data_IF_756827601283
#
_entry.id   IF_756827601283
#
_cell.length_a   1.000
_cell.length_b   1.000
_cell.length_c   1.000
_cell.angle_alpha   90.00
_cell.angle_beta   90.00
_cell.angle_gamma   90.00
#
_symmetry.space_group_name_H-M   'P 1'
#
loop_
_entity.id
_entity.type
_entity.pdbx_description
1 polymer ?
#
# COMPACT_ATOMS: atom_id res chain seq x y z
N UNK A 1 2.24 4.11 9.26
CA UNK A 1 3.81 4.68 8.59
C UNK A 1 4.78 4.02 9.83
N UNK A 2 4.27 4.48 11.77
CA UNK A 2 5.02 3.95 12.57
C UNK A 2 5.13 2.09 12.80
N UNK A 3 4.29 1.16 12.12
CA UNK A 3 4.20 0.09 12.19
C UNK A 3 4.62 -0.72 11.42
N UNK A 4 5.23 -0.40 10.22
CA UNK A 4 5.64 -1.12 9.56
C UNK A 4 7.46 -0.81 10.00
N UNK A 5 7.85 0.08 10.28
CA UNK A 5 8.94 0.25 10.68
C UNK A 5 9.28 -0.24 12.31
N UNK A 6 8.30 -0.48 12.99
CA UNK A 6 8.48 -1.29 14.39
C UNK A 6 8.52 -2.77 14.20
N UNK A 7 8.14 -3.37 12.99
CA UNK A 7 7.81 -4.85 12.42
C UNK A 7 9.12 -5.10 12.12
N UNK A 8 9.85 -4.20 11.55
CA UNK A 8 11.23 -4.30 10.38
C UNK A 8 12.26 -4.44 11.62
N UNK A 9 12.01 -3.65 12.95
CA UNK A 9 12.54 -3.65 13.99
C UNK A 9 12.44 -5.20 15.37
N UNK A 10 11.48 -5.96 14.67
CA UNK A 10 10.57 -6.93 15.36
C UNK A 10 10.05 -6.91 16.68
N UNK A 11 9.80 -5.51 16.48
CA UNK A 11 8.53 -5.54 17.97
C UNK A 11 7.55 -5.71 17.75
N UNK A 12 6.94 -6.62 18.89
CA UNK A 12 5.81 -6.79 19.09
C UNK A 12 4.61 -5.91 19.18
N UNK A 13 4.01 -5.90 18.33
CA UNK A 13 2.88 -4.80 17.69
C UNK A 13 1.50 -5.12 18.49
N UNK A 14 0.39 -4.53 19.35
CA UNK A 14 -0.70 -5.30 19.54
C UNK A 14 -2.09 -3.69 19.49
N UNK A 15 -2.74 -4.36 18.93
CA UNK A 15 -3.65 -3.53 17.92
C UNK A 15 -5.25 -3.79 18.26
N UNK A 16 -6.20 -2.73 17.61
CA UNK A 16 -7.49 -3.54 17.62
C UNK A 16 -7.79 -4.53 16.07
N UNK A 17 -8.44 -5.26 15.99
CA UNK A 17 -8.62 -6.31 15.21
C UNK A 17 -9.58 -5.35 14.03
N UNK A 18 -9.11 -4.68 13.22
CA UNK A 18 -9.89 -4.20 12.13
C UNK A 18 -9.62 -3.74 11.06
N UNK A 19 -9.89 -3.73 9.85
CA UNK A 19 -9.49 -4.19 8.29
C UNK A 19 -8.41 -3.10 8.43
N UNK A 20 -7.34 -3.77 7.65
CA UNK A 20 -6.22 -2.96 7.26
C UNK A 20 -5.12 -3.33 8.25
N UNK A 21 -5.09 -2.51 9.54
CA UNK A 21 -4.84 -2.20 10.83
C UNK A 21 -3.85 -3.74 11.17
N UNK A 22 -5.10 -3.96 11.46
CA UNK A 22 -5.55 -5.27 12.25
C UNK A 22 -5.29 -6.74 11.79
N UNK A 23 -5.60 -6.47 10.72
CA UNK A 23 -5.41 -8.03 9.47
C UNK A 23 -3.79 -7.51 9.22
N UNK A 24 -2.66 -6.64 9.12
CA UNK A 24 -1.37 -6.89 8.84
C UNK A 24 -0.74 -7.07 10.03
N UNK A 25 -1.40 -6.42 11.02
CA UNK A 25 -0.54 -7.13 12.33
C UNK A 25 -0.90 -8.61 12.61
N UNK A 26 -2.01 -9.13 12.35
CA UNK A 26 -2.21 -10.40 12.38
C UNK A 26 -1.13 -11.44 11.64
N UNK A 27 -1.34 -11.20 10.29
CA UNK A 27 -0.54 -11.41 9.36
C UNK A 27 1.00 -11.45 10.13
N UNK A 28 1.74 -10.40 10.06
CA UNK A 28 3.02 -10.35 10.85
C UNK A 28 3.52 -10.86 12.31
N UNK A 29 2.11 -11.68 12.57
CA UNK A 29 2.47 -12.40 13.96
C UNK A 29 2.01 -11.51 15.28
N UNK A 30 1.40 -10.55 15.01
CA UNK A 30 1.70 -9.62 16.57
C UNK A 30 -0.13 -9.81 16.93
N UNK A 31 -0.09 -9.31 17.75
CA UNK A 31 -1.46 -9.37 18.71
C UNK A 31 -2.80 -8.50 18.51
N UNK A 32 -3.78 -9.26 18.10
CA UNK A 32 -4.75 -8.62 18.04
C UNK A 32 -6.25 -8.95 18.57
N UNK A 33 -7.26 -7.72 18.94
CA UNK A 33 -8.52 -8.09 19.06
C UNK A 33 -9.43 -7.27 19.22
N UNK A 34 -10.84 -7.43 18.72
CA UNK A 34 -12.09 -6.42 18.43
C UNK A 34 -11.99 -5.79 19.90
N UNK A 35 -12.03 -6.87 20.93
CA UNK A 35 -12.27 -6.36 22.82
C UNK A 35 -11.05 -5.84 23.27
N UNK A 36 -11.11 -5.26 24.03
CA UNK A 36 -9.92 -4.82 24.50
C UNK A 36 -9.51 -5.52 25.83
N UNK A 37 -10.34 -6.22 26.46
CA UNK A 37 -9.88 -6.90 27.86
C UNK A 37 -9.02 -8.17 26.76
N UNK A 38 -9.78 -8.51 26.33
CA UNK A 38 -9.04 -9.63 25.04
C UNK A 38 -7.66 -9.07 25.21
N UNK A 39 -7.36 -8.06 24.29
CA UNK A 39 -6.22 -7.68 24.20
C UNK A 39 -5.03 -7.88 24.88
N UNK A 40 -5.19 -7.02 26.66
CA UNK A 40 -4.67 -6.95 27.44
C UNK A 40 -4.32 -8.32 27.75
N UNK A 41 -5.48 -9.36 27.81
CA UNK A 41 -4.76 -10.56 28.29
C UNK A 41 -3.76 -11.05 27.41
N UNK A 42 -3.86 -11.07 25.81
CA UNK A 42 -2.70 -11.22 25.05
C UNK A 42 -1.60 -10.85 25.32
N UNK A 43 -1.74 -9.52 25.68
CA UNK A 43 -0.35 -8.76 26.09
C UNK A 43 0.27 -9.80 27.16
N UNK A 44 -0.84 -9.44 28.19
CA UNK A 44 -0.51 -10.48 29.45
C UNK A 44 0.73 -11.86 29.23
N UNK A 45 -0.12 -12.24 28.34
CA UNK A 45 0.47 -14.06 28.12
C UNK A 45 1.76 -13.29 26.85
N UNK A 46 1.94 -12.78 25.80
CA UNK A 46 3.10 -12.42 25.60
C UNK A 46 4.63 -12.26 26.56
N UNK A 47 3.73 -11.22 27.27
CA UNK A 47 4.92 -11.25 28.46
C UNK A 47 5.12 -12.47 29.36
N UNK A 48 4.50 -12.84 29.55
CA UNK A 48 4.58 -14.18 30.70
C UNK A 48 5.26 -15.36 30.12
N UNK A 49 4.71 -15.50 29.42
CA UNK A 49 5.23 -16.58 28.63
C UNK A 49 6.86 -16.49 27.63
N UNK A 50 8.01 -16.81 27.62
CA UNK A 50 9.28 -17.07 27.26
C UNK A 50 8.58 -17.48 25.64
N UNK A 51 8.02 -18.31 25.53
CA UNK A 51 8.24 -18.80 23.84
C UNK A 51 7.56 -17.61 23.01
N UNK A 52 6.43 -16.82 23.23
CA UNK A 52 6.24 -15.84 22.25
C UNK A 52 7.15 -14.72 22.41
N UNK A 53 7.87 -14.42 23.58
CA UNK A 53 9.00 -13.75 23.44
C UNK A 53 9.58 -13.85 22.08
N UNK A 54 9.77 -15.13 21.74
CA UNK A 54 10.93 -15.71 20.60
C UNK A 54 10.02 -15.23 19.42
N UNK A 55 8.63 -15.92 19.31
CA UNK A 55 8.24 -16.57 18.26
C UNK A 55 7.56 -15.13 17.94
N UNK A 56 6.94 -14.04 18.15
CA UNK A 56 6.09 -12.90 17.87
C UNK A 56 7.51 -12.05 17.08
N UNK A 57 8.43 -11.91 17.58
CA UNK A 57 9.72 -11.02 17.31
C UNK A 57 10.11 -11.84 15.54
N UNK A 58 10.26 -13.13 15.84
CA UNK A 58 10.46 -13.84 14.74
C UNK A 58 9.55 -14.24 13.28
N UNK A 59 8.42 -13.52 13.77
CA UNK A 59 7.55 -13.79 12.85
C UNK A 59 6.95 -12.07 12.51
N UNK A 60 7.39 -11.25 12.97
CA UNK A 60 7.39 -10.12 12.58
C UNK A 60 8.69 -9.55 11.74
N UNK A 61 10.16 -10.47 11.78
CA UNK A 61 10.91 -9.92 10.98
C UNK A 61 10.88 -10.65 9.47
N UNK A 62 9.75 -12.12 9.77
CA UNK A 62 10.17 -12.96 8.40
C UNK A 62 8.77 -12.12 7.59
N UNK A 63 7.63 -11.48 8.12
CA UNK A 63 7.15 -10.53 7.55
C UNK A 63 7.60 -9.51 7.00
N UNK A 64 8.33 -8.97 7.51
CA UNK A 64 9.37 -7.55 7.01
C UNK A 64 10.22 -7.53 5.97
N UNK A 65 10.53 -8.98 6.25
CA UNK A 65 11.71 -9.24 4.86
C UNK A 65 10.99 -9.60 3.63
N UNK A 66 9.47 -10.40 3.71
CA UNK A 66 9.09 -11.11 2.61
C UNK A 66 8.49 -9.87 1.83
N UNK A 67 8.13 -8.43 2.51
CA UNK A 67 7.01 -7.46 2.26
C UNK A 67 8.18 -6.22 1.72
N UNK A 68 9.30 -6.59 1.90
CA UNK A 68 10.52 -5.50 2.27
C UNK A 68 10.78 -4.99 0.39
N UNK A 69 11.15 -3.63 0.72
CA UNK A 69 11.01 -2.83 -0.61
C UNK A 69 11.54 -3.75 -2.06
N UNK A 70 13.24 -4.24 -1.51
CA UNK A 70 13.75 -5.48 -2.08
C UNK A 70 12.87 -6.47 -2.73
N UNK A 71 12.43 -7.23 -1.90
CA UNK A 71 11.50 -8.16 -2.39
C UNK A 71 9.90 -7.95 -3.27
N UNK A 72 9.81 -6.43 -2.84
CA UNK A 72 8.10 -6.20 -3.61
C UNK A 72 8.73 -5.49 -5.46
N UNK A 73 9.65 -4.89 -5.10
CA UNK A 73 10.50 -4.59 -6.60
C UNK A 73 10.93 -5.98 -7.98
N UNK A 74 11.46 -6.89 -7.03
CA UNK A 74 11.91 -8.15 -7.69
C UNK A 74 10.41 -8.98 -8.25
N UNK A 75 9.54 -8.86 -7.26
CA UNK A 75 7.87 -9.47 -8.35
C UNK A 75 7.31 -8.33 -9.13
N UNK A 76 7.48 -7.27 -8.79
CA UNK A 76 6.94 -6.28 -9.98
C UNK A 76 8.09 -6.86 -11.23
N UNK A 77 9.59 -7.10 -11.05
CA UNK A 77 10.04 -6.95 -12.52
C UNK A 77 9.75 -8.20 -12.62
N UNK A 78 9.69 -9.53 -12.40
CA UNK A 78 9.16 -10.76 -12.56
C UNK A 78 7.57 -10.33 -13.08
N UNK A 79 6.88 -10.07 -13.04
CA UNK A 79 5.35 -9.42 -13.18
C UNK A 79 5.99 -9.02 -14.73
N UNK A 80 6.11 -7.53 -14.87
CA UNK A 80 6.56 -7.18 -16.06
C UNK A 80 7.33 -7.73 -16.82
N UNK A 81 8.34 -8.58 -16.58
CA UNK A 81 8.76 -9.67 -17.70
C UNK A 81 7.78 -10.54 -18.12
N UNK A 82 6.81 -10.95 -17.45
CA UNK A 82 5.89 -12.38 -17.55
C UNK A 82 4.93 -11.17 -18.68
N UNK A 83 4.26 -10.26 -18.41
CA UNK A 83 3.49 -9.41 -19.41
C UNK A 83 3.70 -8.29 -20.47
N UNK A 84 5.17 -8.00 -20.24
CA UNK A 84 5.78 -7.40 -21.47
C UNK A 84 6.96 -8.48 -21.98
N UNK A 85 6.72 -9.20 -22.72
CA UNK A 85 7.15 -10.39 -23.72
C UNK A 85 8.20 -9.38 -24.58
N UNK A 86 7.28 -8.19 -25.26
CA UNK A 86 8.28 -6.99 -26.16
C UNK A 86 7.82 -5.93 -25.48
N UNK A 87 8.57 -4.73 -26.09
CA UNK A 87 8.59 -3.59 -25.38
C UNK A 87 7.76 -2.93 -26.38
N UNK A 88 5.83 -3.41 -25.48
CA UNK A 88 4.94 -2.75 -26.02
C UNK A 88 5.41 -1.41 -25.06
N UNK A 89 5.27 -0.69 -26.03
CA UNK A 89 5.61 1.35 -25.62
C UNK A 89 3.86 1.61 -25.34
N UNK A 90 4.06 2.20 -23.78
CA UNK A 90 3.04 2.49 -22.78
C UNK A 90 2.06 3.77 -24.02
N UNK A 91 1.10 3.24 -24.49
CA UNK A 91 0.30 4.49 -24.67
C UNK A 91 0.71 5.90 -24.24
N UNK A 92 1.70 6.79 -24.36
CA UNK A 92 1.34 7.93 -23.13
C UNK A 92 0.88 8.77 -24.34
N UNK A 93 -0.47 8.46 -24.70
CA UNK A 93 -1.51 9.63 -25.90
C UNK A 93 -2.68 9.89 -24.85
N UNK A 94 -2.21 10.47 -23.88
CA UNK A 94 -2.83 11.93 -23.29
C UNK A 94 -3.13 13.16 -23.89
N UNK A 95 -2.87 12.73 -25.05
CA UNK A 95 -3.41 13.77 -26.21
C UNK A 95 -4.35 12.82 -27.42
N UNK A 96 -5.66 12.96 -26.40
CA UNK A 96 -6.48 12.71 -27.28
C UNK A 96 -8.19 13.07 -26.67
N UNK A 97 -7.87 13.82 -25.81
CA UNK A 97 -8.85 14.75 -24.96
C UNK A 97 -8.88 16.29 -25.54
N UNK A 98 -9.99 16.28 -26.48
CA UNK A 98 -10.79 17.47 -27.20
C UNK A 98 -9.60 18.64 -27.99
N UNK A 99 -10.34 18.33 -29.35
CA UNK A 99 -9.99 19.45 -29.86
C UNK A 99 -11.15 19.44 -30.58
N UNK A 100 -12.52 20.40 -29.89
CA UNK A 100 -13.73 20.32 -30.70
C UNK A 100 -13.54 22.08 -30.84
N UNK A 101 -14.26 22.81 -31.60
CA UNK A 101 -13.80 23.78 -32.51
C UNK A 101 -13.64 25.00 -32.04
N UNK A 102 -12.71 25.92 -32.26
CA UNK A 102 -12.57 27.92 -31.79
C UNK A 102 -14.02 27.87 -33.02
N UNK A 103 -15.13 28.00 -32.54
CA UNK A 103 -16.03 28.70 -32.99
C UNK A 103 -15.66 30.42 -34.03
N UNK A 104 -15.01 30.23 -35.30
CA UNK A 104 -14.77 31.74 -35.75
C UNK A 104 -16.17 32.49 -35.97
N UNK A 105 -16.26 33.42 -34.71
CA UNK A 105 -17.36 34.45 -34.73
C UNK A 105 -16.09 35.43 -35.59
N UNK A 106 -16.40 35.83 -36.92
CA UNK A 106 -16.70 36.86 -37.81
C UNK A 106 -17.39 38.39 -37.12
N UNK A 107 -16.77 39.15 -36.76
CA UNK A 107 -18.24 40.28 -36.17
C UNK A 107 -17.42 41.04 -37.40
N UNK A 108 -17.99 40.61 -38.44
CA UNK A 108 -17.89 42.28 -39.32
C UNK A 108 -19.08 43.13 -39.09
N UNK A 109 -18.78 44.29 -38.89
CA UNK A 109 -18.95 45.36 -38.71
C UNK A 109 -19.60 46.15 -40.39
N UNK A 110 -20.75 45.88 -40.36
CA UNK A 110 -21.43 46.97 -41.03
C UNK A 110 -21.46 48.07 -40.71
N UNK A 111 -20.71 48.68 -40.75
CA UNK A 111 -20.40 50.24 -40.93
C UNK A 111 -21.17 50.87 -42.11
N UNK A 112 -22.42 51.60 -42.43
CA UNK A 112 -23.03 52.19 -43.39
C UNK A 112 -22.66 53.32 -43.27
N UNK A 113 -22.04 54.34 -43.99
CA UNK A 113 -22.27 55.39 -44.29
C UNK A 113 -22.12 55.87 -45.78
N UNK A 114 -23.67 56.69 -46.59
CA UNK A 114 -23.50 57.50 -47.04
C UNK A 114 -24.73 57.55 -47.81
#
# INVERSE_FOLDING_TARGET
WNWAHALGAGTTIACRDVEGVGETVKMAGGLTSADFGQLIFKIAQAILHPKLRVEIPERALGYAEEFSWRNQVLGHLELAGQLCPSRVRCPTDRESFAAEPAASSTLSHVGADR
#
